data_IF_059659657988
#
_entry.id   IF_059659657988
#
_cell.length_a   1.000
_cell.length_b   1.000
_cell.length_c   1.000
_cell.angle_alpha   90.00
_cell.angle_beta   90.00
_cell.angle_gamma   90.00
#
_symmetry.space_group_name_H-M   'P 1'
#
loop_
_entity.id
_entity.type
_entity.pdbx_description
1 polymer ?
#
# COMPACT_ATOMS: atom_id res chain seq x y z
N UNK A 1 11.47 7.64 -0.29
CA UNK A 1 10.44 7.05 -1.36
C UNK A 1 10.67 5.32 -1.13
N UNK A 2 9.88 4.34 -0.34
CA UNK A 2 9.96 3.42 -0.38
C UNK A 2 9.07 2.55 -1.50
N UNK A 3 9.60 1.50 -2.23
CA UNK A 3 8.93 0.68 -3.36
C UNK A 3 9.63 -0.63 -2.83
N UNK A 4 8.57 -1.71 -3.39
CA UNK A 4 8.58 -3.31 -3.80
C UNK A 4 8.09 -3.61 -4.71
N UNK A 5 9.04 -4.35 -5.51
CA UNK A 5 8.89 -4.58 -6.59
C UNK A 5 8.13 -6.14 -6.25
N UNK A 6 7.33 -6.89 -6.87
CA UNK A 6 6.75 -8.16 -7.23
C UNK A 6 7.02 -8.59 -8.57
N UNK A 7 8.03 -9.59 -8.38
CA UNK A 7 8.44 -10.61 -9.13
C UNK A 7 7.94 -11.46 -9.82
N UNK A 8 7.05 -11.40 -10.76
CA UNK A 8 6.56 -12.98 -11.79
C UNK A 8 6.50 -12.55 -13.23
N UNK A 9 6.80 -13.34 -13.62
CA UNK A 9 7.56 -12.88 -15.29
C UNK A 9 5.98 -13.08 -16.25
N UNK A 10 5.34 -12.45 -15.41
CA UNK A 10 4.14 -11.85 -16.36
C UNK A 10 4.14 -10.37 -16.73
N UNK A 11 4.38 -9.77 -18.07
CA UNK A 11 4.14 -8.49 -18.26
C UNK A 11 2.96 -7.82 -17.27
N UNK A 12 3.51 -7.43 -16.57
CA UNK A 12 2.49 -6.25 -15.42
C UNK A 12 1.72 -5.41 -16.03
N UNK A 13 0.48 -5.68 -16.04
CA UNK A 13 -0.60 -4.76 -16.58
C UNK A 13 -0.99 -3.47 -15.48
N UNK A 14 -0.98 -2.48 -16.01
CA UNK A 14 -1.34 -1.17 -15.48
C UNK A 14 -2.84 -1.80 -14.76
N UNK A 15 -3.01 -1.54 -13.98
CA UNK A 15 -4.89 -1.57 -13.15
C UNK A 15 -4.92 -3.27 -13.06
N UNK A 16 -3.95 -3.67 -12.49
CA UNK A 16 -4.42 -5.24 -12.47
C UNK A 16 -4.59 -5.40 -10.93
N UNK A 17 -4.17 -4.93 -9.52
CA UNK A 17 -4.69 -5.11 -8.54
C UNK A 17 -4.51 -3.62 -7.86
N UNK A 18 -5.09 -3.97 -6.53
CA UNK A 18 -5.67 -2.59 -5.45
C UNK A 18 -5.06 -2.51 -4.61
N UNK A 19 -4.60 -1.80 -3.80
CA UNK A 19 -4.19 -1.68 -2.57
C UNK A 19 -4.76 -0.78 -1.88
N UNK A 20 -4.88 -1.33 -0.12
CA UNK A 20 -5.65 -0.49 0.70
C UNK A 20 -4.61 0.21 1.21
N UNK A 21 -4.08 1.01 1.85
CA UNK A 21 -2.99 1.44 3.50
C UNK A 21 -3.85 1.74 4.51
N UNK A 22 -3.76 0.62 5.53
CA UNK A 22 -4.37 0.96 6.72
C UNK A 22 -3.32 1.73 7.62
N UNK A 23 -4.00 2.30 8.63
CA UNK A 23 -3.17 2.88 9.82
C UNK A 23 -2.87 2.04 10.63
N UNK A 24 -2.68 2.39 11.81
CA UNK A 24 -2.08 1.04 13.00
C UNK A 24 -3.34 0.33 13.68
N UNK A 25 -5.12 1.11 13.93
CA UNK A 25 -5.97 0.49 14.07
C UNK A 25 -6.94 0.25 12.73
N UNK A 26 -5.98 -0.11 11.59
CA UNK A 26 -7.35 -0.63 10.40
C UNK A 26 -7.60 0.31 10.20
N UNK A 27 -7.71 1.47 9.84
CA UNK A 27 -8.37 2.26 9.29
C UNK A 27 -7.75 2.44 7.79
N UNK A 28 -8.90 2.60 6.81
CA UNK A 28 -8.33 2.80 5.67
C UNK A 28 -8.06 4.32 5.01
N UNK A 29 -6.68 4.38 4.46
CA UNK A 29 -6.45 6.08 4.81
C UNK A 29 -5.87 6.61 3.18
N UNK A 30 -6.06 5.17 2.27
CA UNK A 30 -5.74 5.66 1.05
C UNK A 30 -5.82 4.55 0.47
N UNK A 31 -6.14 4.66 -1.08
CA UNK A 31 -6.08 3.49 -1.99
C UNK A 31 -5.03 3.64 -2.98
N UNK A 32 -4.17 2.58 -3.41
CA UNK A 32 -3.35 2.97 -4.41
C UNK A 32 -3.18 1.52 -5.44
N UNK A 33 -3.23 1.92 -6.79
CA UNK A 33 -3.49 1.03 -7.84
C UNK A 33 -2.57 0.92 -8.84
N UNK A 34 -1.69 -0.51 -8.93
CA UNK A 34 -0.60 -0.55 -9.70
C UNK A 34 -0.55 0.09 -11.38
N UNK A 35 0.61 0.94 -11.26
CA UNK A 35 0.83 1.08 -13.05
C UNK A 35 1.10 -0.13 -13.64
N UNK A 36 1.64 0.28 -14.64
CA UNK A 36 2.18 -0.98 -16.07
C UNK A 36 3.50 -1.46 -15.85
N UNK A 37 4.49 -0.92 -14.56
CA UNK A 37 5.65 -1.47 -14.08
C UNK A 37 5.43 -2.20 -12.53
N UNK A 38 3.92 -1.91 -12.53
CA UNK A 38 4.12 -2.75 -10.85
C UNK A 38 4.10 -1.48 -9.88
N UNK A 39 4.15 -0.59 -9.87
CA UNK A 39 4.30 0.48 -9.10
C UNK A 39 2.83 1.25 -8.60
N UNK A 40 2.84 1.32 -7.29
CA UNK A 40 1.91 1.57 -6.59
C UNK A 40 2.30 2.88 -5.82
N UNK A 41 1.12 3.91 -6.20
CA UNK A 41 1.64 4.85 -5.73
C UNK A 41 -0.07 5.44 -4.37
N UNK A 42 0.56 5.77 -3.29
CA UNK A 42 -0.50 6.18 -2.42
C UNK A 42 -0.91 7.70 -2.48
N UNK A 43 -2.29 8.40 -1.93
CA UNK A 43 -1.82 9.98 -1.96
C UNK A 43 -0.93 10.08 -0.62
N UNK A 44 -0.71 11.21 -0.77
CA UNK A 44 0.22 12.58 0.13
C UNK A 44 -0.33 12.31 1.25
N UNK A 45 0.22 11.55 2.75
CA UNK A 45 -0.52 12.18 3.89
C UNK A 45 0.25 13.19 4.43
N UNK A 46 -0.89 14.04 5.12
CA UNK A 46 -0.11 15.27 5.81
C UNK A 46 0.26 14.97 7.11
N UNK A 47 0.95 15.50 7.78
CA UNK A 47 1.36 14.94 9.42
C UNK A 47 1.48 17.00 9.90
N UNK A 48 0.36 16.86 10.98
CA UNK A 48 1.21 17.55 11.67
C UNK A 48 1.99 18.32 13.06
N UNK A 49 2.12 16.70 13.73
CA UNK A 49 2.85 16.61 14.91
C UNK A 49 3.71 15.58 14.30
N UNK A 50 5.40 15.48 14.83
CA UNK A 50 6.21 14.63 15.15
C UNK A 50 6.31 13.51 15.36
N UNK A 51 6.40 12.11 15.12
CA UNK A 51 6.06 10.98 15.83
C UNK A 51 6.46 9.81 15.08
N UNK A 52 6.14 8.92 15.23
CA UNK A 52 6.18 7.34 14.47
C UNK A 52 4.43 7.09 13.98
N UNK A 53 4.73 6.96 12.50
CA UNK A 53 3.13 6.49 12.16
C UNK A 53 3.41 5.13 11.56
N UNK A 54 2.38 4.39 11.97
CA UNK A 54 2.55 2.60 11.08
C UNK A 54 1.82 1.99 10.20
N UNK A 55 1.88 2.22 9.54
CA UNK A 55 0.68 1.83 7.96
C UNK A 55 1.10 0.22 8.02
N UNK A 56 0.10 -0.53 7.21
CA UNK A 56 0.19 -1.86 6.53
C UNK A 56 -0.41 -1.64 5.31
N UNK A 57 -0.03 -1.76 4.28
CA UNK A 57 -0.60 -1.60 2.40
C UNK A 57 -0.80 -3.68 2.38
N UNK A 58 -2.13 -3.54 2.10
CA UNK A 58 -3.31 -4.91 2.20
C UNK A 58 -3.76 -5.04 0.10
N UNK A 59 -3.83 -6.26 0.14
CA UNK A 59 -4.93 -6.30 -1.16
C UNK A 59 -5.94 -5.60 -1.04
N UNK A 60 -6.66 -5.38 -2.05
CA UNK A 60 -7.89 -5.13 -2.09
C UNK A 60 -8.84 -5.91 -3.23
N UNK A 61 -10.02 -6.18 -2.95
CA UNK A 61 -10.79 -6.10 -4.20
C UNK A 61 -11.96 -5.57 -3.81
N UNK A 62 -11.88 -4.18 -4.79
CA UNK A 62 -12.89 -2.91 -4.68
C UNK A 62 -12.50 -2.00 -2.58
N UNK A 63 -13.19 -2.40 -2.33
CA UNK A 63 -13.11 -1.80 -0.94
C UNK A 63 -13.18 -3.32 0.06
N UNK A 64 -12.93 -3.95 -0.40
CA UNK A 64 -13.33 -5.61 0.00
C UNK A 64 -11.37 -6.10 0.85
N UNK A 65 -11.68 -6.19 1.94
CA UNK A 65 -10.43 -6.31 2.19
C UNK A 65 -10.12 -7.82 1.61
N UNK A 66 -9.39 -8.71 1.30
CA UNK A 66 -9.15 -10.29 0.82
C UNK A 66 -8.19 -10.29 2.02
N UNK A 67 -8.18 -12.09 2.33
CA UNK A 67 -7.75 -13.11 3.22
C UNK A 67 -6.30 -12.64 3.40
N UNK A 68 -5.53 -12.24 4.26
CA UNK A 68 -4.06 -12.13 4.46
C UNK A 68 -3.17 -13.63 3.51
N UNK A 69 -2.96 -13.07 2.21
CA UNK A 69 -2.11 -14.04 1.63
C UNK A 69 -0.56 -13.48 1.94
N UNK A 70 0.04 -14.66 2.43
CA UNK A 70 1.78 -14.26 2.16
C UNK A 70 2.44 -13.07 2.08
N UNK A 71 1.97 -11.56 1.26
CA UNK A 71 2.49 -10.88 0.68
C UNK A 71 2.06 -9.94 1.60
N UNK A 72 1.91 -9.85 2.26
CA UNK A 72 1.30 -8.47 3.25
C UNK A 72 2.57 -7.89 3.46
N UNK A 73 2.84 -6.25 3.29
CA UNK A 73 3.49 -5.44 3.49
C UNK A 73 3.61 -4.09 4.32
N UNK A 74 4.54 -4.13 5.82
CA UNK A 74 4.47 -3.35 6.67
C UNK A 74 5.09 -2.21 6.46
N UNK A 75 4.97 -0.81 6.37
CA UNK A 75 5.48 0.15 5.88
C UNK A 75 5.74 1.34 7.91
N UNK A 76 6.75 1.17 8.14
CA UNK A 76 6.78 2.05 9.01
C UNK A 76 7.53 3.59 8.44
N UNK A 77 6.94 4.39 9.02
CA UNK A 77 7.39 6.03 8.76
C UNK A 77 7.56 6.69 10.13
N UNK A 78 8.76 6.91 9.70
CA UNK A 78 9.04 7.96 11.07
C UNK A 78 9.28 9.39 10.45
N UNK A 79 8.88 10.48 11.28
CA UNK A 79 9.17 12.16 11.44
C UNK A 79 9.70 12.16 12.20
N UNK A 80 10.74 12.97 11.67
CA UNK A 80 11.70 14.05 12.94
C UNK A 80 11.00 15.13 13.15
#
# INVERSE_FOLDING_TARGET
>A
MHAAVVDDESELVGNEFSYGLFDANGVLVSIGVNDKNGVILFKELTYSTPGKYHYVARQIDGDTLLPLEANAQSLMLMLL
#
